data_IF_729484575377
#
_entry.id   IF_729484575377
#
_cell.length_a   1.000
_cell.length_b   1.000
_cell.length_c   1.000
_cell.angle_alpha   90.00
_cell.angle_beta   90.00
_cell.angle_gamma   90.00
#
_symmetry.space_group_name_H-M   'P 1'
#
loop_
_entity.id
_entity.type
_entity.pdbx_description
1 polymer ?
#
# COMPACT_ATOMS: atom_id res chain seq x y z
N UNK A 1 1.38 -4.83 15.55
CA UNK A 1 2.63 -4.36 15.14
C UNK A 1 3.88 -4.97 16.29
N UNK A 2 3.02 -4.76 17.85
CA UNK A 2 4.34 -5.01 18.61
C UNK A 2 5.34 -6.33 19.06
N UNK A 3 4.68 -7.21 17.91
CA UNK A 3 5.51 -8.89 17.96
C UNK A 3 5.66 -8.83 17.13
N UNK A 4 6.12 -8.45 16.16
CA UNK A 4 6.76 -9.01 14.32
C UNK A 4 7.89 -9.40 14.20
N UNK A 5 8.76 -8.42 15.29
CA UNK A 5 10.28 -9.10 14.98
C UNK A 5 9.91 -10.22 15.75
N UNK A 6 9.55 -10.39 17.00
CA UNK A 6 8.79 -12.23 17.64
C UNK A 6 8.57 -13.08 16.63
N UNK A 7 7.82 -12.81 15.45
CA UNK A 7 7.32 -13.53 14.90
C UNK A 7 8.27 -13.81 13.71
N UNK A 8 9.61 -12.62 13.21
CA UNK A 8 10.33 -13.21 12.07
C UNK A 8 11.30 -14.17 12.77
N UNK A 9 11.53 -14.16 13.92
CA UNK A 9 12.21 -14.97 14.85
C UNK A 9 12.02 -16.64 15.01
N UNK A 10 10.62 -16.95 14.80
CA UNK A 10 9.95 -17.46 14.86
C UNK A 10 9.99 -18.95 13.77
N UNK A 11 9.65 -17.68 12.59
CA UNK A 11 8.97 -18.12 10.74
C UNK A 11 10.46 -17.34 10.02
N UNK A 12 11.42 -17.87 8.83
CA UNK A 12 11.64 -17.47 8.08
C UNK A 12 10.71 -16.88 6.76
N UNK A 13 9.35 -16.85 7.17
CA UNK A 13 8.68 -16.55 5.59
C UNK A 13 7.18 -16.20 6.67
N UNK A 14 6.81 -14.75 6.52
CA UNK A 14 5.61 -14.31 6.95
C UNK A 14 4.92 -13.64 6.39
N UNK A 15 2.72 -14.12 6.25
CA UNK A 15 2.28 -13.49 5.84
C UNK A 15 1.24 -12.64 6.35
N UNK A 16 1.48 -11.45 6.87
CA UNK A 16 0.52 -10.48 7.78
C UNK A 16 -0.98 -10.08 6.94
N UNK A 17 -1.73 -10.74 7.52
CA UNK A 17 -3.10 -10.24 6.59
C UNK A 17 -3.82 -9.24 7.46
N UNK A 18 -2.84 -8.58 8.35
CA UNK A 18 -3.33 -6.93 8.92
C UNK A 18 -2.82 -5.94 7.73
N UNK A 19 -3.20 -4.90 8.70
CA UNK A 19 -3.12 -3.87 7.87
C UNK A 19 -1.34 -3.40 7.92
N UNK A 20 -0.85 -3.63 9.13
CA UNK A 20 0.23 -3.14 9.48
C UNK A 20 1.77 -2.78 8.51
N UNK A 21 1.88 -3.53 7.53
CA UNK A 21 2.61 -3.32 6.45
C UNK A 21 2.41 -3.18 5.44
N UNK A 22 1.18 -2.54 5.30
CA UNK A 22 0.40 -2.72 3.64
C UNK A 22 0.45 -1.06 3.27
N UNK A 23 0.72 0.38 3.75
CA UNK A 23 1.44 1.27 3.96
C UNK A 23 2.97 1.29 3.72
N UNK A 24 3.27 2.88 2.66
CA UNK A 24 4.49 2.56 2.85
C UNK A 24 4.92 3.78 3.11
N UNK A 25 4.06 4.64 3.43
CA UNK A 25 4.46 6.27 4.00
C UNK A 25 4.01 6.17 5.54
N UNK A 26 4.70 6.43 6.13
CA UNK A 26 4.41 6.24 7.87
C UNK A 26 3.60 7.63 8.06
N UNK A 27 3.29 8.91 7.53
CA UNK A 27 2.41 9.93 7.41
C UNK A 27 1.06 9.22 6.88
N UNK A 28 1.02 8.27 6.38
CA UNK A 28 -0.64 7.97 5.93
C UNK A 28 -0.99 6.68 6.69
N UNK A 29 -0.25 6.23 7.66
CA UNK A 29 -0.59 5.76 8.53
C UNK A 29 -1.29 6.27 9.72
N UNK A 30 -0.58 7.49 10.04
CA UNK A 30 -0.89 7.91 10.97
C UNK A 30 -2.21 8.83 10.74
N UNK A 31 -2.37 9.14 9.44
CA UNK A 31 -3.37 9.59 9.00
C UNK A 31 -4.90 8.77 8.85
N UNK A 32 -4.57 7.80 8.50
CA UNK A 32 -5.46 6.01 8.58
C UNK A 32 -6.13 5.95 9.94
N UNK A 33 -4.74 5.57 10.47
CA UNK A 33 -5.19 4.57 12.23
C UNK A 33 -4.86 5.77 13.01
N UNK A 34 -4.68 6.93 13.37
CA UNK A 34 -4.46 7.95 14.26
C UNK A 34 -3.78 7.75 15.56
N UNK A 35 -3.07 6.85 15.10
CA UNK A 35 -1.71 6.48 15.63
C UNK A 35 -0.29 6.44 15.42
N UNK A 36 0.60 6.24 16.11
CA UNK A 36 2.18 6.10 15.73
C UNK A 36 2.27 4.27 15.10
N UNK A 37 2.80 4.50 13.99
CA UNK A 37 3.37 2.78 13.14
C UNK A 37 4.50 2.40 14.32
N UNK A 38 4.98 1.81 15.09
CA UNK A 38 5.90 1.65 16.25
C UNK A 38 6.69 0.61 15.80
N UNK A 39 6.62 -0.25 14.68
CA UNK A 39 7.33 -0.95 13.59
C UNK A 39 8.21 -0.13 12.29
N UNK A 40 7.42 0.84 12.25
CA UNK A 40 7.95 1.39 10.47
C UNK A 40 9.11 0.98 9.83
N UNK A 41 10.32 1.01 10.56
CA UNK A 41 11.79 0.58 10.21
C UNK A 41 11.14 -0.96 9.48
N UNK A 42 10.39 -1.47 9.54
CA UNK A 42 10.09 -2.84 9.25
C UNK A 42 9.09 -2.55 7.86
N UNK A 43 8.34 -1.94 7.48
CA UNK A 43 7.85 -1.46 6.35
C UNK A 43 8.27 -1.76 4.88
N UNK A 44 9.78 -1.32 4.51
CA UNK A 44 10.20 -1.37 3.41
C UNK A 44 10.68 -2.91 3.42
N UNK A 45 11.12 -3.97 4.75
CA UNK A 45 10.83 -5.18 4.14
C UNK A 45 9.64 -6.47 3.76
N UNK A 46 8.62 -5.52 3.61
CA UNK A 46 7.10 -6.54 3.41
C UNK A 46 7.04 -6.01 2.14
N UNK A 47 6.55 -6.97 1.02
CA UNK A 47 5.75 -7.00 -0.33
C UNK A 47 4.56 -6.94 -0.08
N UNK A 48 3.97 -6.16 -1.33
CA UNK A 48 2.56 -6.33 -1.08
C UNK A 48 1.81 -7.20 -2.09
N UNK A 49 1.08 -7.95 -1.29
CA UNK A 49 0.78 -9.41 -1.64
C UNK A 49 -0.48 -9.50 -2.88
N UNK A 50 -0.44 -8.58 -3.80
CA UNK A 50 -0.85 -8.81 -4.78
C UNK A 50 -0.53 -9.33 -6.18
N UNK A 51 -0.44 -10.96 -6.43
CA UNK A 51 0.31 -11.36 -7.28
C UNK A 51 0.16 -11.00 -8.85
N UNK A 52 -0.99 -10.67 -9.29
CA UNK A 52 -0.89 -10.05 -10.46
C UNK A 52 -0.35 -8.52 -11.06
N UNK A 53 0.33 -7.77 -9.87
CA UNK A 53 0.93 -6.80 -10.03
C UNK A 53 2.70 -7.09 -9.39
N UNK A 54 2.58 -7.78 -8.52
CA UNK A 54 3.88 -7.91 -7.42
C UNK A 54 4.41 -9.21 -7.78
N UNK A 55 4.21 -10.63 -8.56
CA UNK A 55 4.55 -11.76 -8.69
C UNK A 55 5.90 -11.50 -8.67
N UNK A 56 6.67 -10.88 -9.13
CA UNK A 56 8.39 -11.41 -9.23
C UNK A 56 8.79 -11.46 -8.08
N UNK A 57 8.61 -9.77 -7.16
CA UNK A 57 8.84 -9.22 -5.89
C UNK A 57 8.11 -10.70 -4.93
N UNK A 58 7.21 -10.99 -4.84
CA UNK A 58 6.45 -11.97 -4.06
C UNK A 58 7.76 -13.25 -3.91
N UNK A 59 7.67 -14.03 -5.55
CA UNK A 59 8.79 -14.56 -5.45
C UNK A 59 9.89 -14.60 -4.82
N UNK A 60 10.75 -13.78 -4.56
CA UNK A 60 11.58 -13.23 -3.36
C UNK A 60 11.52 -13.06 -2.52
N UNK A 61 10.06 -12.93 -1.60
CA UNK A 61 10.20 -12.05 -0.96
C UNK A 61 10.34 -12.89 0.31
N UNK A 62 10.36 -12.83 1.63
CA UNK A 62 10.32 -13.41 2.99
C UNK A 62 9.04 -12.97 3.74
N UNK A 63 8.60 -11.47 3.77
CA UNK A 63 7.35 -11.06 4.28
C UNK A 63 6.77 -10.63 3.29
N UNK A 64 4.84 -10.74 3.56
CA UNK A 64 4.27 -10.16 2.49
C UNK A 64 3.19 -9.37 3.13
N UNK A 65 2.76 -8.45 2.78
CA UNK A 65 1.68 -7.49 3.20
C UNK A 65 0.58 -8.22 2.38
N UNK A 66 -0.24 -9.02 2.64
CA UNK A 66 -1.79 -8.97 2.15
C UNK A 66 -2.66 -7.70 2.33
N UNK A 67 -3.33 -7.80 1.05
CA UNK A 67 -4.37 -7.02 0.82
C UNK A 67 -5.42 -6.76 1.43
N UNK A 68 -6.23 -5.82 1.56
CA UNK A 68 -7.25 -5.15 2.19
C UNK A 68 -8.44 -6.55 1.05
N UNK A 69 -9.30 -6.80 1.68
CA UNK A 69 -10.76 -7.11 0.75
C UNK A 69 -11.29 -6.46 -0.42
N UNK A 70 -11.66 -5.13 0.42
CA UNK A 70 -11.95 -3.77 -0.76
C UNK A 70 -10.64 -3.21 -1.21
N UNK A 71 -9.65 -3.14 -1.14
CA UNK A 71 -8.39 -2.80 -1.73
C UNK A 71 -8.44 -3.69 -2.93
N UNK A 72 -8.05 -4.49 -2.99
CA UNK A 72 -7.72 -5.55 -4.21
C UNK A 72 -8.97 -5.97 -4.59
N UNK A 73 -9.89 -5.78 -4.39
CA UNK A 73 -11.36 -5.45 -5.83
C UNK A 73 -10.99 -4.18 -6.13
N UNK A 74 -10.77 -3.24 -5.90
CA UNK A 74 -10.53 -1.83 -6.45
C UNK A 74 -9.25 -1.62 -7.50
N UNK A 75 -8.17 -2.30 -6.64
CA UNK A 75 -6.59 -2.87 -7.52
C UNK A 75 -7.03 -2.89 -8.34
N UNK A 76 -7.40 -4.12 -8.62
CA UNK A 76 -7.62 -5.30 -10.00
C UNK A 76 -8.85 -4.59 -10.76
N UNK A 77 -9.85 -4.01 -10.52
CA UNK A 77 -10.76 -3.72 -11.16
C UNK A 77 -10.32 -2.57 -11.95
N UNK A 78 -9.38 -1.35 -11.38
CA UNK A 78 -9.16 -0.28 -11.78
C UNK A 78 -7.83 -0.21 -12.82
N UNK A 79 -6.60 -1.23 -12.16
CA UNK A 79 -5.63 -1.54 -12.74
C UNK A 79 -5.46 -1.58 -14.18
N UNK A 80 -6.03 -1.95 -15.13
CA UNK A 80 -6.07 -1.84 -16.57
C UNK A 80 -6.76 -0.85 -17.30
N UNK A 81 -7.48 -0.37 -16.98
CA UNK A 81 -8.07 0.95 -17.61
C UNK A 81 -6.99 2.01 -16.85
N UNK A 82 -6.41 2.15 -15.60
CA UNK A 82 -5.24 3.27 -15.67
C UNK A 82 -3.94 2.94 -16.60
N UNK A 83 -3.41 1.90 -16.01
CA UNK A 83 -2.10 1.31 -17.37
C UNK A 83 -2.50 1.65 -18.29
N UNK A 84 -3.82 1.59 -18.85
CA UNK A 84 -3.45 1.91 -20.57
C UNK A 84 -4.39 3.05 -20.97
N UNK A 85 -4.18 4.04 -19.65
CA UNK A 85 -4.55 5.45 -19.64
C UNK A 85 -6.46 5.89 -20.10
N UNK A 86 -6.79 4.94 -19.97
CA UNK A 86 -8.23 4.77 -20.50
C UNK A 86 -9.11 5.93 -19.47
N UNK A 87 -8.52 6.42 -17.97
CA UNK A 87 -9.17 7.05 -17.08
C UNK A 87 -8.64 8.06 -17.18
N UNK A 88 -9.24 9.27 -16.31
CA UNK A 88 -8.59 10.08 -15.95
C UNK A 88 -7.93 9.73 -14.23
N UNK A 89 -6.72 9.96 -13.73
CA UNK A 89 -6.65 9.85 -12.24
C UNK A 89 -7.12 10.61 -10.86
N UNK A 90 -7.37 11.70 -11.60
CA UNK A 90 -8.42 12.73 -10.90
C UNK A 90 -9.77 12.70 -10.73
N UNK A 91 -10.06 10.81 -11.23
CA UNK A 91 -11.70 10.75 -11.11
C UNK A 91 -11.95 9.41 -9.87
N UNK A 92 -10.81 8.80 -9.34
CA UNK A 92 -10.76 8.08 -8.51
C UNK A 92 -10.59 8.18 -7.21
N UNK A 93 -10.60 9.88 -6.84
CA UNK A 93 -10.20 10.61 -6.07
C UNK A 93 -11.13 10.84 -4.77
N UNK A 94 -12.63 10.41 -5.07
CA UNK A 94 -13.20 11.43 -4.39
C UNK A 94 -13.61 10.03 -3.17
N UNK A 95 -14.06 9.21 -3.10
CA UNK A 95 -14.32 8.48 -1.21
C UNK A 95 -13.14 7.82 -0.99
N UNK A 96 -11.91 7.59 -1.07
CA UNK A 96 -11.38 6.94 0.16
C UNK A 96 -9.31 6.83 -0.93
N UNK A 97 -8.85 7.50 -0.11
CA UNK A 97 -7.50 7.80 0.01
C UNK A 97 -6.15 6.69 -0.34
N UNK A 98 -6.95 5.68 0.05
CA UNK A 98 -5.84 4.39 -0.51
C UNK A 98 -5.64 4.25 -1.69
N UNK A 99 -6.75 4.73 -2.70
CA UNK A 99 -6.54 4.51 -3.92
C UNK A 99 -5.24 5.30 -5.00
N UNK A 100 -5.30 6.58 -4.40
CA UNK A 100 -4.41 7.56 -5.14
C UNK A 100 -2.71 6.96 -5.57
N UNK A 101 -2.77 6.24 -4.04
CA UNK A 101 -1.39 5.62 -4.13
C UNK A 101 -1.02 4.55 -5.37
N UNK A 102 -1.88 3.91 -5.77
CA UNK A 102 -1.67 2.98 -6.87
C UNK A 102 -1.39 3.45 -8.36
N UNK A 103 -1.36 4.57 -8.22
CA UNK A 103 -1.61 4.87 -9.91
C UNK A 103 -0.68 6.11 -10.17
N UNK A 104 0.46 6.00 -10.86
CA UNK A 104 0.78 6.83 -11.55
C UNK A 104 2.16 6.32 -12.59
N UNK A 105 2.73 7.45 -13.37
CA UNK A 105 2.89 7.09 -14.75
C UNK A 105 3.70 6.50 -15.68
N UNK A 106 5.14 6.52 -14.31
CA UNK A 106 6.49 5.57 -14.70
C UNK A 106 6.60 4.33 -13.86
N UNK A 107 6.04 4.12 -12.41
CA UNK A 107 6.51 3.00 -11.45
C UNK A 107 5.09 3.41 -10.72
N UNK A 108 4.55 1.89 -9.99
CA UNK A 108 3.20 1.72 -9.43
C UNK A 108 3.78 1.88 -8.01
N UNK A 109 4.97 3.59 -8.04
CA UNK A 109 5.05 3.80 -6.39
C UNK A 109 4.60 5.07 -6.51
N UNK A 110 3.61 5.29 -5.39
CA UNK A 110 3.82 6.40 -3.73
C UNK A 110 3.77 7.25 -4.43
N UNK A 111 2.23 8.09 -4.13
CA UNK A 111 2.10 9.89 -4.13
C UNK A 111 2.26 10.55 -2.82
N UNK A 112 3.36 11.02 -2.10
CA UNK A 112 3.13 12.11 -0.91
C UNK A 112 2.18 12.77 -1.11
N UNK A 113 1.15 12.69 0.02
CA UNK A 113 0.18 13.76 0.58
C UNK A 113 0.95 15.11 0.92
N UNK A 114 1.04 16.21 -0.05
CA UNK A 114 1.24 17.18 0.72
C UNK A 114 -0.05 18.38 -0.37
N UNK A 115 -0.97 17.94 0.05
CA UNK A 115 -2.24 18.55 -0.63
C UNK A 115 -3.40 19.04 0.28
N UNK A 116 -2.62 19.59 1.24
CA UNK A 116 -3.42 20.55 2.18
C UNK A 116 -3.07 22.05 2.28
N UNK A 117 -2.45 22.45 1.10
CA UNK A 117 -1.77 24.44 0.63
C UNK A 117 -3.08 24.50 -0.52
N UNK A 118 -3.64 23.77 -1.14
CA UNK A 118 -3.40 24.38 -2.64
C UNK A 118 -5.91 23.77 -2.71
N UNK A 119 -5.91 24.45 -1.29
CA UNK A 119 -7.83 24.69 -1.28
C UNK A 119 -7.90 25.53 -0.31
N UNK A 120 -7.21 26.76 -0.44
CA UNK A 120 -6.97 28.40 -0.49
C UNK A 120 -7.04 28.92 -1.25
N UNK A 121 -7.61 29.44 -2.60
CA UNK A 121 -7.79 30.69 -2.97
C UNK A 121 -9.18 30.46 -4.33
#
# INVERSE_FOLDING_TARGET
MHNMETWMEKAPKIIDMGADFRLRAVEDWKYWYKNEHTASHLIEKFVYGVPELYREQIQKADYIAGPGCEAIVSILSLYPFVKHGLIKKDLISHQNAQYYQFFNENNFLYYNFNLHEERRS
#
